data_IF_384322797329
#
_entry.id   IF_384322797329
#
_cell.length_a   1.000
_cell.length_b   1.000
_cell.length_c   1.000
_cell.angle_alpha   90.00
_cell.angle_beta   90.00
_cell.angle_gamma   90.00
#
_symmetry.space_group_name_H-M   'P 1'
#
loop_
_entity.id
_entity.type
_entity.pdbx_description
1 polymer ?
#
# COMPACT_ATOMS: atom_id res chain seq x y z
N UNK A 1 6.03 4.19 9.67
CA UNK A 1 6.80 4.32 8.68
C UNK A 1 6.44 5.12 7.10
N UNK A 2 7.67 5.55 6.94
CA UNK A 2 7.34 6.55 5.76
C UNK A 2 7.38 5.60 4.13
N UNK A 3 6.22 5.74 3.12
CA UNK A 3 6.73 5.28 2.31
C UNK A 3 6.52 6.25 0.76
N UNK A 4 7.59 6.34 -0.08
CA UNK A 4 7.93 7.15 -1.24
C UNK A 4 7.79 6.23 -2.58
N UNK A 5 6.89 6.62 -3.50
CA UNK A 5 6.46 5.98 -4.52
C UNK A 5 7.54 6.70 -5.24
N UNK A 6 8.83 5.65 -5.58
CA UNK A 6 9.92 6.15 -6.33
C UNK A 6 9.97 5.72 -7.74
N UNK A 7 8.50 5.69 -8.53
CA UNK A 7 8.56 5.35 -9.53
C UNK A 7 7.03 6.82 -10.32
N UNK A 8 7.18 7.53 -9.40
CA UNK A 8 6.21 9.02 -9.45
C UNK A 8 5.04 8.82 -10.20
N UNK A 9 4.89 7.71 -10.91
CA UNK A 9 3.43 7.09 -11.87
C UNK A 9 2.13 7.32 -11.17
N UNK A 10 1.11 7.70 -11.64
CA UNK A 10 0.06 7.33 -10.89
C UNK A 10 -0.65 6.11 -11.76
N UNK A 11 -1.53 5.07 -11.04
CA UNK A 11 -1.49 4.00 -11.84
C UNK A 11 -3.36 3.68 -11.05
N UNK A 12 -4.49 3.43 -12.36
CA UNK A 12 -5.92 3.53 -12.06
C UNK A 12 -6.41 2.09 -11.56
N UNK A 13 -5.47 0.96 -11.76
CA UNK A 13 -5.50 -0.06 -11.25
C UNK A 13 -4.46 -0.64 -11.16
N UNK A 14 -4.63 -1.50 -9.85
CA UNK A 14 -3.58 -2.47 -9.14
C UNK A 14 -4.21 -3.88 -8.09
N UNK A 15 -3.20 -4.64 -8.57
CA UNK A 15 -3.71 -5.88 -8.55
C UNK A 15 -3.92 -6.21 -6.68
N UNK A 16 -5.13 -6.62 -6.28
CA UNK A 16 -5.05 -6.49 -4.51
C UNK A 16 -4.72 -7.96 -4.81
N UNK A 17 -3.94 -8.72 -3.48
CA UNK A 17 -4.09 -10.33 -3.59
C UNK A 17 -4.79 -10.41 -2.01
N UNK A 18 -5.92 -11.31 -2.26
CA UNK A 18 -6.99 -11.52 -1.17
C UNK A 18 -6.33 -12.27 -0.04
N UNK A 19 -4.52 -12.65 -0.02
CA UNK A 19 -4.03 -12.92 1.37
C UNK A 19 -3.74 -11.17 2.09
N UNK A 20 -3.88 -9.99 1.26
CA UNK A 20 -3.70 -8.87 1.79
C UNK A 20 -5.06 -8.58 2.77
N UNK A 21 -5.72 -8.45 2.04
CA UNK A 21 -7.45 -8.29 2.43
C UNK A 21 -7.77 -9.15 3.68
N UNK A 22 -7.20 -10.43 3.69
CA UNK A 22 -7.29 -11.20 4.90
C UNK A 22 -7.08 -10.81 5.93
N UNK A 23 -5.41 -10.41 5.82
CA UNK A 23 -5.01 -9.90 6.98
C UNK A 23 -5.18 -7.97 7.29
N UNK A 24 -5.49 -7.71 6.67
CA UNK A 24 -6.14 -6.35 6.77
C UNK A 24 -7.68 -6.53 7.64
N UNK A 25 -8.18 -7.40 7.45
CA UNK A 25 -9.65 -7.23 7.77
C UNK A 25 -9.43 -7.81 8.93
N UNK A 26 -8.35 -8.02 9.74
CA UNK A 26 -7.94 -8.62 11.08
C UNK A 26 -7.63 -7.26 12.08
N UNK A 27 -7.00 -6.66 11.50
CA UNK A 27 -6.76 -5.07 11.80
C UNK A 27 -8.04 -4.71 12.26
N UNK A 28 -7.76 -3.50 13.83
CA UNK A 28 -8.37 -2.65 14.19
C UNK A 28 -9.22 -1.64 13.00
N UNK A 29 -10.34 -1.37 13.31
CA UNK A 29 -10.91 -0.26 11.97
C UNK A 29 -9.89 0.80 12.13
N UNK A 30 -9.18 1.37 12.62
CA UNK A 30 -8.77 2.59 12.17
C UNK A 30 -7.43 2.76 11.76
N UNK A 31 -6.26 1.25 11.61
CA UNK A 31 -5.62 0.70 11.01
C UNK A 31 -6.11 -0.09 9.48
N UNK A 32 -6.71 -0.61 9.64
CA UNK A 32 -7.81 -0.47 8.05
C UNK A 32 -7.74 0.36 7.53
N UNK A 33 -8.24 1.35 7.89
CA UNK A 33 -8.31 2.88 7.25
C UNK A 33 -6.85 3.45 6.68
N UNK A 34 -5.97 3.21 7.52
CA UNK A 34 -4.68 4.13 7.46
C UNK A 34 -4.04 3.20 6.00
N UNK A 35 -4.21 1.87 6.10
CA UNK A 35 -3.88 1.11 4.90
C UNK A 35 -4.23 0.80 3.85
N UNK A 36 -5.84 1.55 3.78
CA UNK A 36 -6.69 1.41 2.74
C UNK A 36 -5.97 3.15 1.76
N UNK A 37 -6.08 3.89 3.08
CA UNK A 37 -5.73 5.20 2.32
C UNK A 37 -4.31 5.72 1.94
N UNK A 38 -3.71 4.60 2.84
CA UNK A 38 -2.22 4.89 2.41
C UNK A 38 -1.44 3.89 1.24
N UNK A 39 -2.51 2.81 0.73
CA UNK A 39 -2.94 2.31 -0.71
C UNK A 39 -3.12 3.24 -1.81
N UNK A 40 -4.24 3.68 -1.23
CA UNK A 40 -5.16 5.13 -2.72
C UNK A 40 -3.74 6.40 -3.02
N UNK A 41 -3.24 6.74 -1.70
CA UNK A 41 -2.32 7.61 -2.31
C UNK A 41 -0.87 7.28 -2.43
N UNK A 42 -0.34 6.17 -2.18
CA UNK A 42 0.45 5.79 -2.57
C UNK A 42 0.80 5.50 -4.41
N UNK A 43 -0.80 4.54 -4.68
CA UNK A 43 -0.76 4.81 -6.15
C UNK A 43 -1.29 6.07 -6.66
N UNK A 44 -1.63 6.77 -6.38
CA UNK A 44 -1.20 8.37 -6.47
C UNK A 44 0.00 9.17 -7.01
N UNK A 45 0.88 8.09 -6.84
CA UNK A 45 2.07 9.07 -6.72
C UNK A 45 2.64 9.93 -5.32
N UNK A 46 1.66 9.37 -4.39
CA UNK A 46 2.35 10.38 -3.05
C UNK A 46 2.84 9.55 -1.93
N UNK A 47 3.51 10.11 -1.33
CA UNK A 47 3.75 9.72 0.14
C UNK A 47 3.12 9.06 1.17
N UNK A 48 3.53 8.29 1.42
CA UNK A 48 2.15 7.59 2.45
C UNK A 48 3.32 7.22 4.17
N UNK A 49 2.56 7.68 5.06
CA UNK A 49 3.29 7.40 6.42
C UNK A 49 1.72 6.48 7.21
N UNK A 50 2.71 5.44 7.58
CA UNK A 50 1.84 4.50 8.54
C UNK A 50 2.63 4.46 9.86
N UNK A 51 2.28 4.97 11.14
CA UNK A 51 2.06 5.11 11.77
C UNK A 51 2.16 4.10 12.80
N UNK A 52 1.47 2.89 12.58
CA UNK A 52 1.21 1.38 13.21
C UNK A 52 2.87 0.41 12.82
N UNK A 53 3.48 0.23 13.80
CA UNK A 53 4.22 -0.71 13.30
C UNK A 53 3.50 -2.10 12.73
N UNK A 54 2.90 -2.92 12.71
CA UNK A 54 2.38 -3.83 12.27
C UNK A 54 2.04 -3.49 11.23
N UNK A 55 1.15 -2.50 11.18
CA UNK A 55 1.00 -2.24 9.53
C UNK A 55 1.83 -1.42 8.23
N UNK A 56 2.84 -0.81 9.24
CA UNK A 56 3.45 -0.43 8.78
C UNK A 56 4.55 -0.99 7.90
N UNK A 57 4.62 -2.31 8.76
CA UNK A 57 5.32 -3.87 7.89
C UNK A 57 4.56 -4.47 6.80
N UNK A 58 3.29 -4.28 7.22
CA UNK A 58 2.25 -4.97 5.86
C UNK A 58 2.15 -4.13 5.08
N UNK A 59 2.39 -3.02 5.07
CA UNK A 59 2.47 -1.88 4.06
C UNK A 59 3.78 -2.28 2.90
N UNK A 60 4.50 -2.52 3.59
CA UNK A 60 6.01 -2.77 2.89
C UNK A 60 6.13 -3.55 1.94
N UNK A 61 5.34 -4.61 2.42
CA UNK A 61 5.03 -5.90 1.40
C UNK A 61 4.09 -5.49 0.02
N UNK A 62 3.18 -4.33 0.33
CA UNK A 62 2.07 -4.10 -0.39
C UNK A 62 2.72 -2.85 -0.98
N UNK A 63 3.26 -2.07 -0.70
CA UNK A 63 3.71 -0.98 -1.67
C UNK A 63 4.98 -1.89 -2.65
N UNK A 64 5.88 -2.79 -2.06
CA UNK A 64 7.12 -3.61 -2.92
C UNK A 64 6.33 -4.26 -4.08
N UNK A 65 5.26 -4.69 -3.95
CA UNK A 65 4.24 -5.72 -4.82
C UNK A 65 3.85 -4.31 -5.72
N UNK A 66 3.36 -3.14 -5.47
CA UNK A 66 2.79 -2.41 -6.18
C UNK A 66 4.15 -1.57 -7.35
N UNK A 67 5.12 -1.53 -6.93
CA UNK A 67 6.64 -0.81 -7.11
C UNK A 67 6.68 -2.42 -8.52
N UNK A 68 6.60 -3.18 -8.27
CA UNK A 68 6.82 -4.69 -8.94
C UNK A 68 5.80 -4.60 -10.26
N UNK A 69 5.17 -4.17 -10.12
CA UNK A 69 3.61 -4.28 -10.86
C UNK A 69 3.56 -3.20 -11.99
N UNK A 70 3.82 -2.25 -11.42
CA UNK A 70 3.61 -0.69 -12.14
C UNK A 70 5.30 -1.08 -12.70
N UNK A 71 5.89 -1.29 -12.63
CA UNK A 71 7.75 -1.66 -13.58
C UNK A 71 7.41 -2.69 -14.54
N UNK A 72 6.96 -3.34 -14.24
CA UNK A 72 6.28 -4.80 -15.12
C UNK A 72 5.87 -3.82 -15.93
N UNK A 73 4.82 -3.39 -15.74
CA UNK A 73 3.55 -2.92 -16.80
C UNK A 73 4.39 -1.75 -18.06
N UNK A 74 5.63 -1.24 -16.84
CA UNK A 74 6.15 0.22 -17.71
C UNK A 74 6.71 -0.14 -18.96
#
# INVERSE_FOLDING_TARGET
MTFRNKNLKKTDTITIRRTWLDLISKLPDSEQMEIINGIAAYTAGESVEIKSAFGGLMFAVIAEAIDKEVLSNG
#
